data_IF_081980800826
#
_entry.id   IF_081980800826
#
_cell.length_a   1.000
_cell.length_b   1.000
_cell.length_c   1.000
_cell.angle_alpha   90.00
_cell.angle_beta   90.00
_cell.angle_gamma   90.00
#
_symmetry.space_group_name_H-M   'P 1'
#
loop_
_entity.id
_entity.type
_entity.pdbx_description
1 polymer ?
#
# COMPACT_ATOMS: atom_id res chain seq x y z
N UNK A 1 4.56 11.46 -2.36
CA UNK A 1 3.44 11.44 -1.83
C UNK A 1 2.06 11.70 -2.87
N UNK A 2 0.51 11.78 -2.86
CA UNK A 2 -0.20 12.38 -3.71
C UNK A 2 0.23 13.13 -4.63
N UNK A 3 -0.35 13.82 -6.02
CA UNK A 3 -0.15 15.33 -6.30
C UNK A 3 -1.65 15.26 -6.47
N UNK A 4 -1.65 16.33 -6.84
CA UNK A 4 -3.11 17.22 -7.36
C UNK A 4 -3.97 16.84 -8.77
N UNK A 5 -4.93 16.48 -8.85
CA UNK A 5 -5.38 15.75 -10.74
C UNK A 5 -4.84 14.09 -10.91
N UNK A 6 -4.17 13.72 -9.60
CA UNK A 6 -3.78 12.28 -10.03
C UNK A 6 -4.61 10.78 -10.41
N UNK A 7 -4.76 10.69 -10.97
CA UNK A 7 -5.86 9.47 -11.23
C UNK A 7 -4.98 8.18 -11.34
N UNK A 8 -4.04 7.51 -11.47
CA UNK A 8 -3.36 6.42 -10.84
C UNK A 8 -2.78 6.39 -9.30
N UNK A 9 -1.93 4.87 -9.11
CA UNK A 9 -1.73 5.02 -8.08
C UNK A 9 -0.07 5.99 -7.69
N UNK A 10 0.18 5.83 -6.32
CA UNK A 10 1.60 6.50 -6.57
C UNK A 10 2.85 5.58 -6.90
N UNK A 11 4.16 6.61 -7.60
CA UNK A 11 5.01 5.98 -8.13
C UNK A 11 5.55 5.28 -7.11
N UNK A 12 6.03 4.10 -7.59
CA UNK A 12 6.87 3.27 -6.44
C UNK A 12 8.06 3.40 -6.19
N UNK A 13 8.33 3.50 -5.40
CA UNK A 13 9.68 3.35 -4.78
C UNK A 13 10.60 1.92 -4.29
N UNK A 14 9.76 1.05 -4.32
CA UNK A 14 9.81 -0.47 -3.85
C UNK A 14 10.03 -1.23 -4.92
N UNK A 15 10.56 -2.76 -4.97
CA UNK A 15 10.31 -3.29 -6.10
C UNK A 15 8.89 -4.07 -6.07
N UNK A 16 8.16 -4.06 -4.55
CA UNK A 16 6.92 -5.11 -4.30
C UNK A 16 5.98 -3.98 -4.88
N UNK A 17 6.21 -2.25 -4.71
CA UNK A 17 4.94 -1.46 -5.60
C UNK A 17 5.18 -1.23 -6.81
N UNK A 18 6.29 -1.73 -7.85
CA UNK A 18 6.13 -1.93 -8.97
C UNK A 18 5.76 -3.24 -9.10
N UNK A 19 5.86 -4.37 -8.75
CA UNK A 19 4.85 -5.39 -9.21
C UNK A 19 3.66 -5.16 -9.21
N UNK A 20 2.90 -5.11 -8.06
CA UNK A 20 1.74 -3.99 -7.46
C UNK A 20 1.11 -3.00 -8.64
N UNK A 21 1.57 -2.31 -9.23
CA UNK A 21 0.93 -1.27 -10.51
C UNK A 21 1.28 -2.52 -11.53
N UNK A 22 2.03 -2.98 -12.12
CA UNK A 22 2.20 -3.94 -13.20
C UNK A 22 0.80 -5.53 -13.47
N UNK A 23 1.07 -5.79 -12.24
CA UNK A 23 -0.37 -6.51 -11.35
C UNK A 23 -1.98 -5.35 -11.45
N UNK A 24 -1.98 -4.74 -10.78
CA UNK A 24 -3.36 -3.50 -11.05
C UNK A 24 -3.34 -3.17 -12.07
N UNK A 25 -2.13 -2.88 -13.31
CA UNK A 25 -2.57 -2.76 -14.73
C UNK A 25 -3.19 -3.81 -15.20
N UNK A 26 -2.32 -4.83 -15.59
CA UNK A 26 -2.69 -6.05 -15.80
C UNK A 26 -4.67 -6.19 -15.65
N UNK A 27 -4.99 -6.64 -14.08
CA UNK A 27 -6.15 -6.23 -13.50
C UNK A 27 -7.41 -5.71 -14.13
N UNK A 28 -6.89 -4.60 -14.60
CA UNK A 28 -7.65 -3.12 -15.34
C UNK A 28 -7.54 -3.38 -16.65
N UNK A 29 -6.64 -3.94 -17.60
CA UNK A 29 -7.02 -3.96 -18.52
C UNK A 29 -7.83 -5.06 -18.66
N UNK A 30 -8.15 -6.34 -18.41
CA UNK A 30 -8.99 -7.18 -18.10
C UNK A 30 -10.55 -6.19 -17.75
N UNK A 31 -10.44 -5.72 -16.72
CA UNK A 31 -11.91 -5.05 -16.44
C UNK A 31 -12.28 -4.63 -17.34
N UNK A 32 -11.65 -3.44 -18.18
CA UNK A 32 -12.05 -2.64 -19.11
C UNK A 32 -11.95 -3.60 -20.39
N UNK A 33 -11.68 -4.80 -20.86
CA UNK A 33 -11.96 -5.34 -22.01
C UNK A 33 -13.61 -6.08 -21.61
N UNK A 34 -14.15 -6.63 -20.53
CA UNK A 34 -15.06 -6.98 -19.87
C UNK A 34 -16.22 -6.05 -20.20
N UNK A 35 -15.89 -4.59 -19.14
CA UNK A 35 -16.70 -4.14 -19.57
C UNK A 35 -16.94 -2.95 -20.98
N UNK A 36 -16.26 -3.06 -21.74
CA UNK A 36 -16.67 -2.84 -22.57
C UNK A 36 -17.31 -3.33 -23.54
N UNK A 37 -17.03 -5.09 -23.87
CA UNK A 37 -17.37 -6.03 -24.14
C UNK A 37 -19.28 -5.99 -23.57
N UNK A 38 -19.41 -6.05 -22.67
CA UNK A 38 -20.70 -5.62 -21.52
C UNK A 38 -21.58 -4.33 -22.47
N UNK A 39 -20.95 -3.41 -21.74
CA UNK A 39 -21.54 -2.06 -22.71
C UNK A 39 -21.78 -2.35 -24.00
N UNK A 40 -20.77 -2.64 -25.25
CA UNK A 40 -21.17 -2.95 -26.23
C UNK A 40 -22.34 -3.56 -26.48
N UNK A 41 -22.54 -4.77 -26.03
CA UNK A 41 -23.33 -5.60 -26.14
C UNK A 41 -25.18 -5.09 -25.54
N UNK A 42 -24.62 -4.16 -24.91
CA UNK A 42 -25.99 -3.88 -24.01
C UNK A 42 -26.65 -2.55 -25.08
N UNK A 43 -25.85 -1.97 -25.68
CA UNK A 43 -25.69 -1.01 -26.72
C UNK A 43 -26.60 -1.53 -27.76
N UNK A 44 -25.99 -2.74 -28.25
CA UNK A 44 -26.61 -3.36 -29.73
C UNK A 44 -27.39 -4.03 -29.40
N UNK A 45 -28.16 -4.39 -28.07
CA UNK A 45 -29.41 -4.89 -27.92
C UNK A 45 -30.43 -2.97 -27.76
N UNK A 46 -30.01 -2.70 -27.05
CA UNK A 46 -30.63 -1.64 -26.62
C UNK A 46 -31.02 -0.62 -28.14
N UNK A 47 -30.35 -1.06 -29.36
CA UNK A 47 -30.79 -0.13 -30.74
C UNK A 47 -31.17 -1.06 -31.46
N UNK A 48 -31.48 -1.86 -31.04
CA UNK A 48 -32.42 -3.51 -32.15
C UNK A 48 -33.58 -3.09 -32.19
N UNK A 49 -34.02 -3.09 -33.46
CA UNK A 49 -35.78 -2.94 -33.62
C UNK A 49 -36.45 -4.19 -33.63
N UNK A 50 -35.64 -5.26 -33.51
CA UNK A 50 -36.36 -6.60 -33.64
C UNK A 50 -37.07 -7.02 -32.07
N UNK A 51 -37.55 -7.78 -32.49
CA UNK A 51 -38.26 -8.59 -31.22
C UNK A 51 -38.30 -10.15 -31.25
N UNK A 52 -38.00 -10.56 -30.35
CA UNK A 52 -38.61 -12.45 -30.12
C UNK A 52 -39.05 -12.56 -28.91
N UNK A 53 -40.51 -13.36 -28.77
CA UNK A 53 -41.18 -14.00 -27.32
C UNK A 53 -40.50 -15.36 -27.45
N UNK A 54 -39.96 -15.78 -28.18
CA UNK A 54 -39.17 -17.33 -28.00
C UNK A 54 -38.05 -17.51 -27.06
N UNK A 55 -38.52 -18.05 -25.70
CA UNK A 55 -37.29 -18.12 -25.28
C UNK A 55 -36.20 -19.17 -26.19
N UNK A 56 -34.87 -18.95 -26.75
CA UNK A 56 -34.13 -20.04 -27.16
C UNK A 56 -32.84 -20.15 -26.42
N UNK A 57 -32.87 -21.80 -26.33
CA UNK A 57 -31.90 -22.55 -25.63
C UNK A 57 -30.58 -22.78 -26.37
N UNK A 58 -29.47 -22.18 -25.30
CA UNK A 58 -28.63 -21.94 -26.07
C UNK A 58 -27.03 -22.34 -25.66
N UNK A 59 -27.19 -24.27 -25.33
CA UNK A 59 -26.31 -24.68 -24.71
C UNK A 59 -24.59 -24.53 -25.11
N UNK A 60 -24.57 -24.04 -26.24
CA UNK A 60 -23.25 -23.76 -26.55
C UNK A 60 -22.55 -22.10 -26.24
N UNK A 61 -23.83 -21.41 -26.37
CA UNK A 61 -23.60 -20.46 -25.61
C UNK A 61 -22.85 -20.19 -23.96
N UNK A 62 -23.74 -20.81 -23.67
CA UNK A 62 -24.07 -21.19 -21.86
C UNK A 62 -21.88 -21.97 -21.53
N UNK A 63 -21.85 -22.64 -22.18
CA UNK A 63 -20.58 -23.31 -22.14
C UNK A 63 -19.25 -21.91 -22.78
N UNK A 64 -19.73 -21.22 -23.65
CA UNK A 64 -18.54 -20.09 -23.98
C UNK A 64 -18.60 -19.57 -22.62
N UNK A 65 -19.62 -18.86 -22.04
CA UNK A 65 -19.72 -17.53 -21.04
C UNK A 65 -18.93 -18.40 -19.77
N UNK A 66 -19.22 -19.61 -19.51
CA UNK A 66 -19.11 -20.36 -18.19
C UNK A 66 -17.48 -20.51 -18.63
N UNK A 67 -16.87 -21.15 -19.54
CA UNK A 67 -15.43 -21.59 -19.78
C UNK A 67 -14.05 -19.96 -19.53
N UNK A 68 -14.99 -19.30 -20.90
CA UNK A 68 -14.17 -18.19 -21.00
C UNK A 68 -14.04 -17.26 -19.57
N UNK A 69 -14.48 -16.67 -18.50
CA UNK A 69 -14.19 -15.88 -17.24
C UNK A 69 -13.41 -17.03 -16.70
N UNK A 70 -13.81 -18.47 -16.54
CA UNK A 70 -12.97 -19.21 -15.73
C UNK A 70 -11.55 -19.07 -16.25
N UNK A 71 -11.15 -18.81 -17.90
CA UNK A 71 -9.92 -18.77 -18.60
C UNK A 71 -9.22 -17.10 -17.59
N UNK A 72 -10.23 -16.84 -17.70
CA UNK A 72 -9.67 -15.37 -17.31
C UNK A 72 -9.41 -14.63 -15.67
N UNK A 73 -9.85 -16.00 -15.40
CA UNK A 73 -9.53 -15.53 -13.21
C UNK A 73 -8.40 -16.53 -13.49
N UNK A 74 -8.01 -17.19 -13.93
CA UNK A 74 -6.25 -18.39 -14.06
C UNK A 74 -5.47 -16.82 -13.98
N UNK A 75 -5.59 -16.57 -15.80
CA UNK A 75 -4.85 -15.35 -15.85
C UNK A 75 -4.48 -14.08 -14.79
N UNK A 76 -5.45 -13.72 -13.78
CA UNK A 76 -5.15 -12.69 -12.52
C UNK A 76 -4.56 -13.41 -11.40
N UNK A 77 -5.21 -14.95 -10.99
CA UNK A 77 -4.75 -15.50 -10.00
C UNK A 77 -3.44 -15.89 -10.03
N UNK A 78 -2.65 -16.51 -11.05
CA UNK A 78 -1.29 -16.85 -11.44
C UNK A 78 -0.40 -15.73 -11.02
N UNK A 79 -0.10 -14.25 -11.57
CA UNK A 79 1.00 -13.28 -11.04
C UNK A 79 0.06 -12.85 -9.65
N UNK A 80 -1.10 -12.75 -9.18
CA UNK A 80 -1.70 -12.23 -7.88
C UNK A 80 -0.81 -13.42 -6.93
N UNK A 81 -1.20 -14.51 -6.70
CA UNK A 81 -0.57 -15.49 -5.93
C UNK A 81 1.22 -15.55 -5.92
N UNK A 82 2.07 -15.16 -7.42
CA UNK A 82 2.85 -14.84 -7.09
C UNK A 82 3.45 -13.31 -6.22
N UNK A 83 2.92 -12.77 -6.26
CA UNK A 83 2.98 -11.52 -6.14
C UNK A 83 3.21 -11.74 -4.44
N UNK A 84 2.02 -12.03 -4.04
CA UNK A 84 1.37 -12.69 -2.68
C UNK A 84 2.78 -13.33 -1.96
N UNK A 85 3.37 -14.25 -2.70
CA UNK A 85 4.43 -15.05 -2.19
C UNK A 85 5.69 -14.01 -1.92
N UNK A 86 6.16 -13.32 -2.73
CA UNK A 86 7.44 -12.04 -2.95
C UNK A 86 6.84 -11.19 -1.87
N UNK A 87 5.68 -10.90 -1.27
CA UNK A 87 5.50 -10.42 -0.35
C UNK A 87 5.76 -10.74 0.60
N UNK A 88 5.44 -11.96 1.03
CA UNK A 88 5.37 -12.82 2.62
C UNK A 88 6.83 -13.32 2.70
N UNK A 89 8.10 -12.80 1.88
CA UNK A 89 9.21 -13.39 1.76
C UNK A 89 10.07 -12.69 2.83
N UNK A 90 9.95 -13.11 4.07
CA UNK A 90 11.14 -12.07 5.18
C UNK A 90 12.13 -12.43 4.50
N UNK A 91 13.45 -11.24 4.45
CA UNK A 91 14.70 -11.76 4.51
C UNK A 91 15.08 -11.92 6.00
N UNK A 92 15.80 -13.07 5.62
CA UNK A 92 15.94 -14.08 6.81
C UNK A 92 17.49 -13.04 7.44
N UNK A 93 17.92 -12.64 7.33
CA UNK A 93 19.19 -11.23 7.63
C UNK A 93 18.83 -10.08 7.58
N UNK A 94 17.73 -9.70 7.43
CA UNK A 94 17.61 -8.41 7.79
C UNK A 94 17.99 -8.12 9.35
N UNK A 95 19.30 -7.17 9.31
CA UNK A 95 20.01 -6.88 10.57
C UNK A 95 19.00 -5.10 10.70
N UNK A 96 18.26 -4.67 10.19
CA UNK A 96 17.76 -3.30 10.75
C UNK A 96 16.62 -3.63 10.84
N UNK A 97 15.73 -3.70 12.19
CA UNK A 97 14.47 -3.70 12.77
C UNK A 97 13.58 -2.15 12.86
N UNK A 98 12.83 -1.91 12.76
CA UNK A 98 11.80 -0.51 13.17
C UNK A 98 10.66 -1.30 13.84
N UNK A 99 10.55 -0.83 14.93
CA UNK A 99 8.76 -1.07 15.36
C UNK A 99 8.11 0.09 15.42
N UNK A 100 6.98 0.28 14.84
CA UNK A 100 5.86 0.73 14.54
C UNK A 100 5.19 0.97 15.52
N UNK A 101 4.94 1.78 16.96
CA UNK A 101 3.75 1.49 17.78
C UNK A 101 2.64 2.60 17.41
N UNK A 102 1.24 1.84 17.29
CA UNK A 102 0.16 3.53 16.67
C UNK A 102 -0.41 3.04 18.22
N UNK A 103 -0.44 4.74 18.46
CA UNK A 103 -1.32 5.12 19.56
C UNK A 103 -2.27 6.12 19.35
N UNK A 104 -3.18 6.35 20.05
CA UNK A 104 -4.42 8.09 20.10
C UNK A 104 -3.78 9.13 20.24
N UNK A 105 -3.37 10.31 18.99
CA UNK A 105 -3.41 9.77 18.11
C UNK A 105 -1.83 10.21 17.21
N UNK A 106 -0.70 9.92 17.51
CA UNK A 106 0.18 9.70 17.31
C UNK A 106 0.64 8.32 16.73
N UNK A 107 2.03 7.99 16.24
CA UNK A 107 3.11 6.83 16.02
C UNK A 107 4.19 7.42 16.95
N UNK A 108 4.56 6.25 17.62
CA UNK A 108 5.97 5.73 18.34
C UNK A 108 7.20 4.72 17.76
N UNK A 109 8.17 5.05 17.61
CA UNK A 109 9.13 4.23 16.89
C UNK A 109 9.98 3.91 17.60
N UNK A 110 10.65 2.72 17.69
CA UNK A 110 11.77 2.46 18.37
C UNK A 110 12.89 1.54 17.65
N UNK A 111 13.95 1.81 17.55
CA UNK A 111 14.91 1.19 16.35
C UNK A 111 16.35 0.32 17.28
N UNK A 112 16.00 -0.76 17.21
CA UNK A 112 16.87 -1.53 18.32
C UNK A 112 18.34 -1.56 18.19
N UNK A 113 18.89 -1.32 17.03
CA UNK A 113 20.25 -1.02 16.06
C UNK A 113 20.25 0.69 16.62
N UNK A 114 19.62 1.42 17.38
CA UNK A 114 19.77 2.90 17.66
C UNK A 114 20.12 2.33 19.06
N UNK A 115 20.30 1.62 19.59
CA UNK A 115 19.90 1.52 21.35
C UNK A 115 18.13 1.25 21.67
N UNK A 116 17.76 1.03 21.00
CA UNK A 116 15.93 0.70 21.40
C UNK A 116 15.53 2.00 22.17
N UNK A 117 16.02 3.69 21.46
CA UNK A 117 15.32 4.53 22.08
C UNK A 117 13.87 4.76 21.60
N UNK A 118 12.96 5.05 22.05
CA UNK A 118 12.13 5.36 21.31
C UNK A 118 11.60 6.84 21.36
N UNK A 119 10.99 7.32 20.23
CA UNK A 119 10.71 9.04 19.90
C UNK A 119 9.43 9.35 19.48
N UNK A 120 8.64 10.12 19.61
CA UNK A 120 6.80 9.92 19.51
C UNK A 120 6.95 10.74 18.15
N UNK A 121 6.32 10.29 17.14
CA UNK A 121 6.24 11.41 15.54
C UNK A 121 4.36 11.77 15.99
N UNK A 122 4.44 13.05 15.85
CA UNK A 122 2.90 13.57 16.04
C UNK A 122 3.07 14.79 14.63
N UNK A 123 1.40 14.52 14.07
CA UNK A 123 1.47 15.70 13.11
C UNK A 123 1.84 16.74 13.06
N UNK A 124 2.42 17.70 13.10
CA UNK A 124 2.83 19.22 12.71
C UNK A 124 1.34 20.04 12.40
N UNK A 125 1.14 20.92 13.46
CA UNK A 125 -0.52 21.51 13.24
C UNK A 125 -0.19 22.79 12.50
N UNK A 126 -1.26 22.69 11.70
CA UNK A 126 -1.19 23.59 10.18
C UNK A 126 -0.92 24.84 10.91
N UNK A 127 -0.99 25.83 11.64
CA UNK A 127 -0.24 26.74 12.17
C UNK A 127 1.42 26.63 12.44
N UNK A 128 1.61 25.78 12.46
CA UNK A 128 3.26 25.62 12.86
C UNK A 128 3.92 24.99 11.44
N UNK A 129 2.97 24.91 10.56
CA UNK A 129 3.85 24.20 8.84
C UNK A 129 4.72 25.78 8.28
N UNK A 130 5.62 24.99 7.71
CA UNK A 130 6.83 26.04 6.85
C UNK A 130 6.20 26.19 5.61
N UNK A 131 6.66 27.24 4.74
CA UNK A 131 6.59 27.04 3.49
C UNK A 131 7.44 25.88 2.53
N UNK A 132 6.17 24.92 1.87
CA UNK A 132 6.59 24.25 1.18
C UNK A 132 6.31 22.53 1.65
N UNK A 133 5.98 22.90 2.88
CA UNK A 133 5.83 21.49 3.96
C UNK A 133 4.43 21.56 3.54
N UNK A 134 3.46 20.00 3.71
CA UNK A 134 2.23 19.33 3.51
C UNK A 134 1.48 19.54 4.93
N UNK A 135 0.44 20.01 4.57
CA UNK A 135 -0.94 19.95 5.59
C UNK A 135 -1.34 18.61 5.70
N UNK A 136 -1.33 18.15 7.00
CA UNK A 136 -2.16 16.72 7.68
C UNK A 136 -1.03 15.38 7.46
N UNK A 137 0.08 15.96 6.41
CA UNK A 137 1.14 14.70 6.11
C UNK A 137 2.24 15.07 6.71
N UNK A 138 2.75 16.43 7.56
CA UNK A 138 4.12 16.63 7.98
C UNK A 138 4.12 16.15 9.46
N UNK A 139 4.84 15.10 9.94
CA UNK A 139 5.64 15.23 11.57
C UNK A 139 6.60 15.97 11.98
N UNK A 140 6.59 16.28 13.44
CA UNK A 140 7.63 16.80 14.19
C UNK A 140 9.01 15.94 14.12
N UNK A 141 8.72 14.61 14.38
CA UNK A 141 10.19 13.44 13.99
C UNK A 141 9.23 12.39 13.06
N UNK A 142 10.58 12.26 12.32
CA UNK A 142 10.40 11.53 10.68
C UNK A 142 10.82 10.22 11.51
N UNK A 143 10.96 8.91 10.90
CA UNK A 143 11.47 7.91 10.76
C UNK A 143 12.50 7.64 10.21
N UNK A 144 13.64 7.71 10.73
CA UNK A 144 14.90 7.89 9.22
C UNK A 144 14.92 5.97 9.36
N UNK A 145 15.22 5.69 8.12
CA UNK A 145 15.22 4.36 7.54
C UNK A 145 16.62 3.91 6.55
N UNK A 146 17.55 2.85 6.40
CA UNK A 146 18.36 2.71 4.90
C UNK A 146 17.93 2.78 3.87
N UNK A 147 18.43 3.30 2.61
CA UNK A 147 17.56 3.27 1.16
C UNK A 147 18.49 1.94 0.67
N UNK A 148 17.95 1.19 0.02
CA UNK A 148 18.83 0.44 -0.50
C UNK A 148 19.03 -1.55 0.13
N UNK A 149 18.47 -0.99 1.12
CA UNK A 149 18.74 -2.18 2.60
C UNK A 149 17.11 -3.06 3.04
N UNK A 150 17.01 -4.04 3.30
CA UNK A 150 15.83 -4.53 3.79
C UNK A 150 15.99 -4.12 5.49
N UNK A 151 14.63 -3.98 5.93
CA UNK A 151 14.48 -3.33 6.59
C UNK A 151 12.70 -4.10 7.55
N UNK A 152 13.08 -5.00 8.42
CA UNK A 152 11.83 -5.45 9.01
C UNK A 152 11.20 -4.67 9.79
N UNK A 153 9.67 -4.30 9.41
CA UNK A 153 8.78 -3.24 10.19
C UNK A 153 8.01 -4.55 11.21
N UNK A 154 8.18 -3.87 12.12
CA UNK A 154 7.29 -4.67 13.38
C UNK A 154 6.35 -3.30 13.37
N UNK A 155 5.02 -4.29 13.44
CA UNK A 155 3.90 -2.93 14.29
C UNK A 155 3.17 -3.73 15.12
N UNK A 156 2.38 -3.07 15.70
CA UNK A 156 1.60 -3.23 17.73
C UNK A 156 0.88 -1.83 17.15
N UNK A 157 0.01 -1.99 18.50
CA UNK A 157 -0.42 -0.74 18.86
C UNK A 157 -1.24 -0.83 20.57
N UNK A 158 -0.52 0.14 21.14
CA UNK A 158 -1.31 0.26 22.67
C UNK A 158 -2.71 0.63 22.92
N UNK A 159 -3.48 1.08 22.42
CA UNK A 159 -4.58 0.99 22.41
C UNK A 159 -5.56 0.37 21.91
N UNK A 160 -6.01 0.98 20.70
CA UNK A 160 -7.31 0.64 19.96
C UNK A 160 -6.51 -0.09 18.07
N UNK A 161 -6.92 -0.65 17.10
CA UNK A 161 -6.59 -0.93 16.24
C UNK A 161 -6.68 0.31 15.21
N UNK A 162 -4.98 0.27 15.10
CA UNK A 162 -4.86 1.36 13.67
C UNK A 162 -3.58 0.52 12.47
N UNK A 163 -3.41 1.38 11.56
CA UNK A 163 -2.63 0.25 10.26
C UNK A 163 -1.60 1.28 9.69
N UNK A 164 -0.02 0.86 9.93
CA UNK A 164 0.73 1.54 9.47
C UNK A 164 0.77 1.32 7.91
N UNK A 165 0.74 2.40 6.92
CA UNK A 165 0.69 2.44 5.67
C UNK A 165 1.13 3.53 4.85
N UNK A 166 2.37 2.93 3.87
CA UNK A 166 3.33 3.47 3.01
C UNK A 166 3.05 3.44 1.64
N UNK A 167 2.14 3.91 1.09
CA UNK A 167 1.36 3.77 -0.64
C UNK A 167 2.66 3.63 -1.27
N UNK A 168 3.49 4.45 -1.14
CA UNK A 168 4.57 4.81 -2.71
C UNK A 168 5.92 3.25 -2.18
N UNK A 169 5.42 2.46 -0.95
CA UNK A 169 6.42 1.44 -0.89
C UNK A 169 5.39 -0.22 -0.66
N UNK A 170 4.44 0.73 -0.74
CA UNK A 170 3.38 -0.86 -1.76
C UNK A 170 3.24 -1.61 -0.26
N UNK A 171 3.12 -0.71 1.25
CA UNK A 171 3.14 -1.20 2.42
C UNK A 171 1.95 -0.85 3.17
N UNK A 172 0.85 -2.07 3.56
CA UNK A 172 0.00 -1.24 4.74
C UNK A 172 -0.31 -2.38 5.86
N UNK A 173 0.00 -2.43 6.89
CA UNK A 173 0.06 -3.75 8.14
C UNK A 173 -0.39 -3.07 9.32
N UNK A 174 -1.79 -3.76 9.42
CA UNK A 174 -2.90 -3.51 10.48
C UNK A 174 -2.01 -3.75 11.90
N UNK A 175 -1.93 -2.60 12.92
CA UNK A 175 -1.39 -2.63 14.30
C UNK A 175 -2.26 -2.61 14.98
N UNK A 176 -2.57 -4.38 15.72
CA UNK A 176 -3.14 -4.56 15.90
C UNK A 176 -2.61 -5.09 17.99
N UNK A 177 -3.57 -4.40 18.66
CA UNK A 177 -3.44 -4.38 20.11
C UNK A 177 -2.87 -5.99 20.96
N UNK A 178 -1.97 -6.25 21.37
CA UNK A 178 -1.56 -7.53 22.04
C UNK A 178 -1.22 -8.89 20.80
N UNK A 179 -0.86 -7.75 19.66
CA UNK A 179 -0.24 -8.85 18.46
C UNK A 179 0.60 -8.39 17.74
N UNK A 180 2.30 -8.47 17.53
CA UNK A 180 3.47 -8.03 16.91
C UNK A 180 3.22 -8.91 15.13
N UNK A 181 3.01 -7.74 14.17
CA UNK A 181 2.77 -7.94 13.02
C UNK A 181 4.12 -7.38 12.15
N UNK A 182 4.66 -8.37 11.31
CA UNK A 182 6.00 -7.97 10.54
C UNK A 182 5.65 -7.62 9.39
N UNK A 183 6.83 -7.29 8.46
CA UNK A 183 6.35 -6.87 6.71
C UNK A 183 7.72 -6.80 6.56
N UNK A 184 8.74 -6.71 5.60
CA UNK A 184 9.45 -6.04 5.10
C UNK A 184 9.55 -4.38 3.98
N UNK A 185 10.54 -3.97 4.26
CA UNK A 185 10.05 -2.48 3.86
C UNK A 185 11.99 -2.45 3.16
N UNK A 186 11.94 -2.11 2.06
CA UNK A 186 13.40 -2.07 1.08
C UNK A 186 12.89 -1.15 -0.03
N UNK A 187 13.32 0.25 0.50
CA UNK A 187 13.20 1.38 -0.22
C UNK A 187 14.63 1.82 -1.12
N UNK A 188 14.27 1.72 -1.93
CA UNK A 188 15.29 1.75 -3.49
C UNK A 188 15.60 2.90 -3.66
N UNK A 189 15.16 3.86 -3.34
CA UNK A 189 15.76 5.50 -4.09
C UNK A 189 15.69 5.93 -2.04
N UNK A 190 16.74 7.25 -2.19
CA UNK A 190 16.55 8.06 -0.74
C UNK A 190 15.60 8.96 -1.01
N UNK A 191 14.69 9.61 -0.04
CA UNK A 191 13.72 10.65 0.21
C UNK A 191 12.88 10.67 1.10
N UNK A 192 11.79 11.20 0.94
CA UNK A 192 10.77 11.30 1.83
C UNK A 192 9.55 10.60 1.25
N UNK A 193 9.12 9.38 1.99
CA UNK A 193 7.84 8.64 1.89
C UNK A 193 6.60 8.69 2.99
N UNK A 194 5.87 9.22 2.53
CA UNK A 194 4.33 9.45 2.99
C UNK A 194 3.90 8.57 3.28
N UNK A 195 2.86 8.86 4.57
CA UNK A 195 1.66 7.58 4.57
C UNK A 195 0.85 8.46 5.48
N UNK A 196 -0.18 7.53 6.05
CA UNK A 196 -1.48 7.55 6.86
C UNK A 196 -2.25 6.67 7.69
N UNK A 197 -2.61 6.77 8.65
CA UNK A 197 -3.37 5.35 9.55
C UNK A 197 -4.22 5.03 8.51
N UNK A 198 -4.31 3.80 8.06
CA UNK A 198 -5.53 3.08 7.33
C UNK A 198 -6.65 2.46 8.07
N UNK A 199 -6.91 2.64 9.21
CA UNK A 199 -8.02 1.75 9.91
C UNK A 199 -8.60 3.05 11.00
N UNK A 200 -9.57 2.67 10.98
CA UNK A 200 -10.37 4.10 11.98
C UNK A 200 -10.20 3.66 13.60
N UNK A 201 -9.29 5.17 13.75
CA UNK A 201 -8.88 4.85 15.34
C UNK A 201 -9.54 5.82 16.27
N UNK A 202 -10.42 6.79 15.89
CA UNK A 202 -11.26 7.88 16.96
C UNK A 202 -11.39 9.24 15.86
N UNK A 203 -11.30 10.06 17.08
CA UNK A 203 -11.58 11.25 16.74
C UNK A 203 -10.33 12.06 16.11
N UNK A 204 -8.99 11.63 16.11
CA UNK A 204 -8.10 12.23 14.68
C UNK A 204 -7.76 10.72 14.31
N UNK A 205 -8.32 10.40 13.73
CA UNK A 205 -8.07 9.26 12.30
C UNK A 205 -6.79 9.83 11.57
N UNK A 206 -7.63 11.19 10.60
CA UNK A 206 -6.90 11.65 9.93
C UNK A 206 -5.77 12.27 9.90
N UNK A 207 -5.56 12.42 11.31
CA UNK A 207 -4.51 13.53 12.29
C UNK A 207 -3.11 12.62 12.52
N UNK A 208 -2.85 11.71 12.01
CA UNK A 208 -1.80 11.01 12.69
C UNK A 208 -0.55 10.26 11.41
N UNK A 209 0.17 10.65 10.40
CA UNK A 209 0.37 11.24 9.39
C UNK A 209 1.67 9.91 9.81
N UNK A 210 2.35 9.31 8.86
CA UNK A 210 3.85 8.93 8.59
C UNK A 210 4.54 9.51 7.45
N UNK A 211 5.62 9.52 8.44
CA UNK A 211 6.80 10.06 7.43
C UNK A 211 8.35 9.44 7.56
N UNK A 212 8.61 8.53 6.81
CA UNK A 212 9.66 8.01 6.39
C UNK A 212 11.04 8.04 5.59
N UNK A 213 11.47 8.85 6.06
CA UNK A 213 13.27 9.44 5.52
C UNK A 213 13.87 8.46 5.12
N UNK A 214 14.37 7.98 3.57
CA UNK A 214 15.40 7.12 3.79
C UNK A 214 16.38 7.53 3.11
N UNK A 215 17.27 7.21 3.63
CA UNK A 215 18.59 8.21 3.42
C UNK A 215 20.35 6.98 2.90
N UNK A 216 20.95 7.37 2.44
CA UNK A 216 22.08 6.59 1.87
C UNK A 216 22.57 5.50 3.06
N UNK A 217 22.87 4.46 2.90
CA UNK A 217 23.51 3.75 4.07
C UNK A 217 24.64 4.35 5.22
N UNK A 218 25.65 5.05 4.53
CA UNK A 218 26.51 5.56 5.03
C UNK A 218 25.90 6.75 6.31
N UNK A 219 24.88 7.36 5.71
CA UNK A 219 24.09 8.44 6.50
C UNK A 219 23.78 8.07 7.65
N UNK A 220 22.70 6.88 7.24
CA UNK A 220 22.26 5.63 8.39
C UNK A 220 23.03 5.61 9.73
N UNK A 221 24.18 4.85 9.28
CA UNK A 221 25.26 4.21 10.05
C UNK A 221 26.32 5.48 10.91
N UNK A 222 26.13 6.33 10.09
CA UNK A 222 26.91 7.96 11.07
C UNK A 222 25.47 8.40 12.04
N UNK A 223 24.34 8.26 12.05
CA UNK A 223 23.24 8.67 12.68
C UNK A 223 23.49 7.71 13.60
N UNK A 224 23.57 6.65 13.61
CA UNK A 224 23.38 5.29 14.36
C UNK A 224 24.65 5.30 15.58
N UNK A 225 25.84 6.25 15.42
CA UNK A 225 26.98 6.53 16.24
C UNK A 225 27.97 5.20 15.86
N UNK A 226 27.97 4.37 14.75
CA UNK A 226 28.73 3.43 14.08
C UNK A 226 29.74 3.76 13.90
#
# INVERSE_FOLDING_TARGET
MSHWGQINLLDPASTIQSEMLLFHDHALMLILGIFTLVAGIGIFILRSKLSTRRVHEAQTLEIIWTILPGLLLITLALPSLRLLYLLDEQPVNSKNSLKAIGHQWFWSYEIPSLGNKSFDSYMTPTSAILPGEYRLLEVDNRVVVPSNLDTSVVTTSTDVIHAWALPSLGIKMDSVPGRLNMMNMHPLLAGLFYGQCSEICGANHAFMPIVVEAVPANSYINLAGF
#
